data_IF_704971301571
#
_entry.id   IF_704971301571
#
_cell.length_a   1.000
_cell.length_b   1.000
_cell.length_c   1.000
_cell.angle_alpha   90.00
_cell.angle_beta   90.00
_cell.angle_gamma   90.00
#
_symmetry.space_group_name_H-M   'P 1'
#
loop_
_entity.id
_entity.type
_entity.pdbx_description
1 polymer ?
#
# COMPACT_ATOMS: atom_id res chain seq x y z
N UNK A 1 8.73 -36.46 -40.78
CA UNK A 1 7.76 -36.56 -39.63
C UNK A 1 7.59 -35.01 -39.28
N UNK A 2 6.71 -34.81 -39.66
CA UNK A 2 5.94 -33.35 -39.58
C UNK A 2 5.22 -33.47 -38.12
N UNK A 3 5.99 -33.00 -36.83
CA UNK A 3 5.00 -32.86 -35.76
C UNK A 3 3.69 -31.54 -36.08
N UNK A 4 2.71 -32.14 -35.28
CA UNK A 4 1.98 -31.05 -35.27
C UNK A 4 1.85 -29.94 -33.93
N UNK A 5 2.42 -29.32 -34.31
CA UNK A 5 2.29 -27.90 -32.80
C UNK A 5 1.17 -27.28 -32.81
N UNK A 6 0.08 -27.53 -31.71
CA UNK A 6 -0.85 -27.68 -31.32
C UNK A 6 -0.37 -26.88 -30.03
N UNK A 7 -1.49 -25.68 -30.07
CA UNK A 7 -1.37 -24.91 -28.82
C UNK A 7 -2.51 -24.83 -28.49
N UNK A 8 -2.54 -25.43 -27.17
CA UNK A 8 -4.36 -25.77 -26.17
C UNK A 8 -4.12 -24.48 -25.30
N UNK A 9 -5.28 -23.62 -25.47
CA UNK A 9 -5.48 -22.18 -24.43
C UNK A 9 -7.17 -22.50 -23.72
N UNK A 10 -7.16 -24.18 -23.78
CA UNK A 10 -8.63 -24.63 -22.88
C UNK A 10 -8.78 -23.90 -21.48
N UNK A 11 -7.04 -24.03 -20.72
CA UNK A 11 -6.83 -24.09 -19.40
C UNK A 11 -6.18 -21.94 -19.49
N UNK A 12 -6.65 -21.66 -20.48
CA UNK A 12 -6.34 -19.98 -20.20
C UNK A 12 -7.66 -19.00 -19.45
N UNK A 13 -7.28 -18.45 -18.30
CA UNK A 13 -8.28 -17.66 -17.96
C UNK A 13 -9.16 -16.90 -18.80
N UNK A 14 -10.66 -17.04 -18.64
CA UNK A 14 -11.55 -15.74 -19.30
C UNK A 14 -10.58 -14.81 -19.82
N UNK A 15 -10.79 -13.98 -20.53
CA UNK A 15 -10.49 -12.76 -21.25
C UNK A 15 -11.11 -11.97 -19.91
N UNK A 16 -10.66 -11.25 -19.06
CA UNK A 16 -11.26 -10.63 -17.87
C UNK A 16 -12.12 -9.14 -18.60
N UNK A 17 -13.31 -9.34 -18.08
CA UNK A 17 -14.26 -8.17 -18.23
C UNK A 17 -13.37 -6.84 -17.89
N UNK A 18 -12.88 -6.03 -18.52
CA UNK A 18 -11.94 -5.17 -18.44
C UNK A 18 -12.57 -3.77 -18.75
N UNK A 19 -13.49 -3.91 -19.55
CA UNK A 19 -14.31 -2.90 -20.50
C UNK A 19 -15.41 -2.09 -19.84
N UNK A 20 -15.40 -2.37 -18.55
CA UNK A 20 -16.21 -1.51 -17.58
C UNK A 20 -15.05 -0.56 -16.68
N UNK A 21 -15.09 0.59 -16.52
CA UNK A 21 -14.13 1.35 -15.22
C UNK A 21 -14.56 0.85 -14.12
N UNK A 22 -13.69 0.74 -12.74
CA UNK A 22 -14.42 0.67 -11.62
C UNK A 22 -15.31 1.87 -10.89
N UNK A 23 -15.83 2.41 -10.29
CA UNK A 23 -16.88 3.11 -10.15
C UNK A 23 -15.68 3.96 -9.07
N UNK A 24 -15.89 5.07 -9.69
CA UNK A 24 -14.83 6.20 -8.84
C UNK A 24 -15.46 6.35 -7.24
N UNK A 25 -14.80 6.62 -6.50
CA UNK A 25 -14.44 6.52 -5.04
C UNK A 25 -14.48 5.21 -4.62
N UNK A 26 -14.61 3.76 -5.30
CA UNK A 26 -13.97 2.67 -4.76
C UNK A 26 -12.91 2.16 -3.68
N UNK A 27 -12.35 1.86 -2.70
CA UNK A 27 -11.25 1.96 -1.49
C UNK A 27 -11.38 0.14 -1.83
N UNK A 28 -9.94 0.41 -2.42
CA UNK A 28 -9.24 -1.45 -2.80
C UNK A 28 -7.67 -1.49 -1.98
N UNK A 29 -7.19 -2.49 -1.36
CA UNK A 29 -6.11 -2.84 -1.33
C UNK A 29 -5.31 -2.63 -2.62
N UNK A 30 -4.42 -2.00 -2.49
CA UNK A 30 -3.59 -2.20 -3.83
C UNK A 30 -2.10 -2.69 -3.73
N UNK A 31 -1.71 -3.55 -5.17
CA UNK A 31 0.03 -3.25 -4.49
C UNK A 31 0.77 -2.30 -5.73
N UNK A 32 1.73 -1.51 -5.56
CA UNK A 32 2.41 -0.52 -6.61
C UNK A 32 3.39 -1.12 -6.97
N UNK A 33 3.29 -0.93 -8.28
CA UNK A 33 4.61 -0.71 -9.40
C UNK A 33 5.10 0.03 -9.60
N UNK A 34 6.34 0.70 -9.67
CA UNK A 34 6.79 1.62 -10.78
C UNK A 34 7.30 0.92 -12.03
N UNK A 35 6.68 1.47 -13.22
CA UNK A 35 7.47 0.88 -14.33
C UNK A 35 9.08 2.10 -14.91
N UNK A 36 10.09 1.77 -14.99
CA UNK A 36 11.30 2.65 -14.84
C UNK A 36 10.84 3.50 -16.15
N UNK A 37 11.69 4.92 -16.35
CA UNK A 37 10.93 5.61 -17.29
C UNK A 37 12.42 6.01 -18.10
N UNK A 38 13.79 5.40 -17.21
CA UNK A 38 15.23 5.86 -17.74
C UNK A 38 16.00 6.81 -17.14
N UNK A 39 15.20 7.55 -16.96
CA UNK A 39 15.46 9.48 -16.08
C UNK A 39 16.19 9.48 -14.64
N UNK A 40 16.99 10.57 -14.03
CA UNK A 40 17.40 10.44 -13.15
C UNK A 40 18.65 8.91 -12.97
N UNK A 41 19.48 8.99 -11.51
CA UNK A 41 19.99 8.26 -11.16
C UNK A 41 19.68 6.78 -10.86
N UNK A 42 18.60 6.65 -10.14
CA UNK A 42 17.94 5.35 -10.36
C UNK A 42 17.30 4.61 -11.53
N UNK A 43 16.76 5.28 -12.42
CA UNK A 43 16.22 5.11 -13.43
C UNK A 43 14.74 5.32 -13.67
N UNK A 44 14.48 5.20 -12.12
CA UNK A 44 12.85 5.51 -11.77
C UNK A 44 12.12 6.15 -12.36
N UNK A 45 12.13 7.47 -13.25
CA UNK A 45 11.48 8.81 -13.79
C UNK A 45 11.13 8.72 -15.01
N UNK A 46 10.51 9.26 -15.13
CA UNK A 46 9.98 8.58 -16.88
C UNK A 46 9.48 10.20 -17.32
N UNK A 47 10.30 11.17 -18.34
CA UNK A 47 9.76 12.16 -18.87
C UNK A 47 9.39 12.10 -19.90
N UNK A 48 8.30 13.59 -19.87
CA UNK A 48 7.24 13.44 -21.11
C UNK A 48 7.83 13.59 -22.17
N UNK A 49 7.15 12.90 -23.09
CA UNK A 49 7.52 12.78 -24.78
C UNK A 49 7.33 14.47 -25.11
N UNK A 50 5.86 15.07 -25.01
CA UNK A 50 6.15 16.13 -25.35
C UNK A 50 6.35 17.54 -24.27
N UNK A 51 6.32 17.38 -23.34
CA UNK A 51 6.91 18.54 -22.40
C UNK A 51 8.12 18.15 -21.34
N UNK A 52 8.80 19.32 -20.42
CA UNK A 52 9.86 18.98 -19.50
C UNK A 52 9.32 17.98 -18.67
N UNK A 53 8.05 18.04 -18.73
CA UNK A 53 7.31 17.13 -17.42
C UNK A 53 7.71 16.05 -17.12
N UNK A 54 7.97 15.68 -15.77
CA UNK A 54 8.25 14.36 -15.30
C UNK A 54 7.69 13.63 -14.22
N UNK A 55 7.01 12.50 -13.87
CA UNK A 55 6.53 12.00 -13.35
C UNK A 55 7.01 10.25 -13.19
N UNK A 56 6.74 9.66 -11.88
CA UNK A 56 6.17 7.88 -12.12
C UNK A 56 5.70 7.75 -12.87
N UNK A 57 5.53 6.82 -13.34
CA UNK A 57 5.00 5.91 -13.78
C UNK A 57 4.17 4.66 -13.44
N UNK A 58 3.39 4.37 -12.67
CA UNK A 58 2.67 3.73 -11.88
C UNK A 58 1.64 3.11 -12.36
N UNK A 59 2.07 1.42 -11.93
CA UNK A 59 0.67 0.52 -12.04
C UNK A 59 0.46 0.15 -10.68
N UNK A 60 -0.96 -0.33 -10.10
CA UNK A 60 -1.59 -0.88 -9.20
C UNK A 60 -2.16 -1.89 -9.29
N UNK A 61 -1.68 -2.96 -8.76
CA UNK A 61 -2.98 -3.78 -8.77
C UNK A 61 -3.23 -4.14 -7.71
N UNK A 62 -4.86 -4.32 -8.09
CA UNK A 62 -6.01 -5.01 -6.81
C UNK A 62 -5.22 -5.64 -6.28
N UNK A 63 -5.23 -5.98 -5.24
CA UNK A 63 -5.02 -7.02 -4.48
C UNK A 63 -6.03 -8.55 -4.15
N UNK A 64 -7.37 -7.56 -3.58
CA UNK A 64 -8.31 -8.43 -2.90
C UNK A 64 -9.65 -8.11 -3.30
N UNK A 65 -10.67 -8.45 -3.07
CA UNK A 65 -11.93 -7.76 -3.17
C UNK A 65 -12.79 -7.86 -4.88
N UNK A 66 -14.08 -7.50 -4.99
CA UNK A 66 -14.64 -7.63 -6.13
C UNK A 66 -13.86 -7.43 -7.69
N UNK A 67 -12.80 -6.02 -7.63
CA UNK A 67 -12.29 -5.90 -8.54
C UNK A 67 -10.22 -6.84 -8.54
N UNK A 68 -10.32 -7.68 -7.93
CA UNK A 68 -8.87 -8.47 -7.51
C UNK A 68 -8.35 -8.26 -9.04
N UNK A 69 -6.89 -8.53 -9.22
CA UNK A 69 -6.02 -8.27 -10.24
C UNK A 69 -6.61 -7.46 -11.22
N UNK A 70 -7.26 -6.38 -11.24
CA UNK A 70 -7.75 -5.50 -12.02
C UNK A 70 -6.46 -4.39 -12.01
N UNK A 71 -6.12 -3.83 -12.97
CA UNK A 71 -4.64 -2.86 -12.92
C UNK A 71 -4.96 -1.22 -12.90
N UNK A 72 -4.43 -0.61 -12.34
CA UNK A 72 -4.81 0.53 -12.10
C UNK A 72 -3.51 1.87 -12.72
N UNK A 73 -3.83 2.33 -13.70
CA UNK A 73 -1.88 3.14 -13.92
C UNK A 73 -2.48 4.35 -13.26
N UNK A 74 -1.38 4.50 -13.03
CA UNK A 74 -1.09 6.82 -12.61
C UNK A 74 -0.08 6.86 -13.12
N UNK A 75 -0.18 8.65 -13.26
CA UNK A 75 0.87 9.13 -13.46
C UNK A 75 1.53 10.16 -11.97
N UNK A 76 2.45 9.91 -11.28
CA UNK A 76 2.49 10.85 -9.95
C UNK A 76 3.40 11.52 -10.62
N UNK A 77 2.87 13.04 -10.72
CA UNK A 77 3.51 14.08 -10.93
C UNK A 77 5.15 14.70 -10.15
N UNK A 78 5.92 14.53 -10.70
CA UNK A 78 7.62 15.08 -10.23
C UNK A 78 8.19 16.51 -10.51
N UNK A 79 7.92 16.78 -11.77
CA UNK A 79 7.80 18.32 -12.07
C UNK A 79 7.07 18.39 -13.27
N UNK A 80 6.14 19.76 -13.25
CA UNK A 80 5.40 20.12 -14.21
C UNK A 80 5.97 20.69 -15.42
N UNK A 81 5.12 20.92 -16.54
CA UNK A 81 5.68 21.78 -17.79
C UNK A 81 5.92 23.02 -17.42
N UNK A 82 6.70 23.19 -17.65
CA UNK A 82 7.37 25.11 -17.28
C UNK A 82 7.56 25.45 -16.37
N UNK A 83 7.82 24.60 -15.60
CA UNK A 83 7.90 24.81 -13.67
C UNK A 83 9.16 25.17 -13.47
N UNK A 84 8.67 26.57 -12.88
CA UNK A 84 9.90 27.33 -12.33
C UNK A 84 9.67 27.48 -10.56
N UNK A 85 10.25 27.00 -9.43
CA UNK A 85 10.15 27.49 -8.38
C UNK A 85 8.94 26.48 -7.65
N UNK A 86 8.49 27.22 -6.62
CA UNK A 86 7.83 26.38 -5.91
C UNK A 86 6.49 26.06 -6.12
N UNK A 87 5.88 26.73 -7.32
CA UNK A 87 4.48 26.65 -7.85
C UNK A 87 3.65 25.85 -8.85
N UNK A 88 4.77 24.68 -8.29
CA UNK A 88 4.70 23.30 -9.25
C UNK A 88 3.62 22.29 -8.93
N UNK A 89 1.86 22.62 -9.01
CA UNK A 89 1.01 22.10 -9.09
C UNK A 89 1.05 20.47 -9.17
N UNK A 90 1.90 20.58 -10.44
CA UNK A 90 1.82 18.78 -10.42
C UNK A 90 2.75 18.04 -9.81
N UNK A 91 3.46 18.59 -9.67
CA UNK A 91 4.69 17.90 -8.64
C UNK A 91 4.12 18.04 -7.12
N UNK A 92 3.23 18.84 -6.70
CA UNK A 92 2.60 18.92 -5.14
C UNK A 92 1.58 18.10 -5.13
N UNK A 93 1.26 17.90 -6.35
CA UNK A 93 0.11 16.81 -6.26
C UNK A 93 0.35 15.32 -6.06
N UNK A 94 2.00 15.30 -6.62
CA UNK A 94 2.43 14.47 -6.69
C UNK A 94 3.27 13.43 -5.58
N UNK A 95 4.17 14.65 -4.31
CA UNK A 95 4.23 14.42 -3.84
C UNK A 95 3.42 14.50 -2.35
N UNK A 96 1.96 15.21 -2.17
CA UNK A 96 0.90 14.51 -1.65
C UNK A 96 0.23 13.29 -1.65
N UNK A 97 0.62 12.53 -2.92
CA UNK A 97 0.32 11.56 -2.97
C UNK A 97 1.06 10.19 -2.81
N UNK A 98 2.60 10.48 -3.05
CA UNK A 98 3.58 9.51 -2.09
C UNK A 98 3.55 9.62 -0.98
N UNK A 99 3.60 10.77 0.06
CA UNK A 99 3.32 10.73 1.21
C UNK A 99 1.91 10.00 1.69
N UNK A 100 1.20 10.11 0.85
CA UNK A 100 -0.33 9.31 1.62
C UNK A 100 0.19 7.99 1.07
N UNK A 101 0.74 7.59 -0.02
CA UNK A 101 1.29 5.56 0.01
C UNK A 101 1.73 5.38 0.66
N UNK A 102 2.98 5.87 1.46
CA UNK A 102 3.77 6.07 2.52
C UNK A 102 3.29 5.61 3.86
N UNK A 103 2.33 6.69 4.23
CA UNK A 103 1.38 6.84 5.30
C UNK A 103 0.67 6.07 5.36
N UNK A 104 -0.24 5.20 4.16
CA UNK A 104 -1.14 4.36 4.18
C UNK A 104 -0.45 2.87 4.30
N UNK A 105 0.65 2.62 3.87
CA UNK A 105 1.35 1.41 3.94
C UNK A 105 2.28 1.35 5.08
N UNK A 106 2.33 2.24 5.62
CA UNK A 106 3.13 2.11 7.14
C UNK A 106 2.12 2.41 8.09
N UNK A 107 1.42 2.69 7.87
CA UNK A 107 0.22 2.53 9.16
C UNK A 107 0.08 3.75 10.29
N UNK A 108 0.65 4.81 9.17
CA UNK A 108 1.25 6.08 9.97
C UNK A 108 -0.30 7.41 9.92
N UNK A 109 -0.74 7.94 10.58
CA UNK A 109 -1.54 9.13 10.61
C UNK A 109 -1.30 10.46 10.48
N UNK A 110 -1.77 10.68 9.04
CA UNK A 110 -1.44 12.00 8.27
C UNK A 110 -1.06 13.26 9.45
N UNK A 111 -1.77 13.32 10.51
CA UNK A 111 -1.75 14.06 11.91
C UNK A 111 -0.32 13.98 12.48
N UNK A 112 0.22 12.63 12.46
CA UNK A 112 1.48 12.36 13.45
C UNK A 112 2.67 12.95 13.18
N UNK A 113 3.32 13.88 14.13
CA UNK A 113 4.53 14.42 13.73
C UNK A 113 5.48 14.31 14.35
N UNK A 114 5.40 12.90 15.10
CA UNK A 114 6.53 12.37 15.77
C UNK A 114 7.85 11.94 14.73
N UNK A 115 8.94 11.94 15.87
CA UNK A 115 10.00 11.41 14.78
C UNK A 115 9.98 10.42 13.39
N UNK A 116 9.07 9.06 14.66
CA UNK A 116 8.88 8.13 13.42
C UNK A 116 7.91 8.11 12.56
N UNK A 117 7.11 9.06 12.77
CA UNK A 117 6.41 9.22 11.28
C UNK A 117 7.10 10.42 10.26
N UNK A 118 7.94 10.92 11.10
CA UNK A 118 8.55 11.68 9.95
C UNK A 118 9.96 10.44 8.83
N UNK A 119 10.64 9.84 9.96
CA UNK A 119 11.17 8.37 9.81
C UNK A 119 11.06 8.17 8.78
N UNK A 120 9.05 7.59 8.75
CA UNK A 120 8.28 6.52 8.39
C UNK A 120 7.66 6.97 6.49
N UNK A 121 7.92 8.69 6.84
CA UNK A 121 7.62 9.31 5.43
C UNK A 121 9.19 9.24 4.28
N UNK A 122 10.15 9.52 5.12
CA UNK A 122 11.32 9.34 4.26
C UNK A 122 11.66 7.82 3.34
N UNK A 123 12.44 8.25 1.87
CA UNK A 123 12.84 7.42 1.22
C UNK A 123 13.54 7.28 0.57
N UNK A 124 14.65 6.33 0.66
CA UNK A 124 16.05 6.91 0.02
C UNK A 124 16.53 7.14 -1.69
N UNK A 125 15.42 6.14 -2.12
CA UNK A 125 15.12 6.61 -3.85
C UNK A 125 13.50 6.54 -4.33
N UNK A 126 12.93 6.46 -5.17
CA UNK A 126 12.13 5.93 -5.84
C UNK A 126 11.55 4.52 -5.67
N UNK A 127 12.72 3.81 -5.63
CA UNK A 127 12.97 2.33 -6.03
C UNK A 127 11.59 1.97 -4.75
N UNK A 128 11.93 2.42 -3.32
CA UNK A 128 11.11 2.26 -2.15
C UNK A 128 9.82 1.94 -2.51
N UNK A 129 8.94 2.59 -3.10
CA UNK A 129 7.77 2.95 -3.09
C UNK A 129 7.21 1.18 -4.20
N UNK A 130 8.08 0.75 -4.70
CA UNK A 130 8.00 -0.64 -5.43
C UNK A 130 7.25 -1.64 -4.64
N UNK A 131 6.34 -2.32 -4.98
CA UNK A 131 6.05 -3.37 -3.58
C UNK A 131 5.20 -3.32 -2.99
N UNK A 132 5.43 -2.12 -2.86
CA UNK A 132 4.09 -1.31 -1.40
C UNK A 132 2.65 -1.96 -1.36
N UNK A 133 2.26 -2.01 -0.50
CA UNK A 133 0.57 -2.54 -0.71
C UNK A 133 -0.09 -1.29 0.10
N UNK A 134 -1.01 -0.80 -0.14
CA UNK A 134 -1.52 0.46 0.54
C UNK A 134 -3.04 0.64 -0.07
N UNK A 135 -4.02 0.99 0.60
CA UNK A 135 -5.74 1.39 0.76
C UNK A 135 -5.53 2.60 -0.44
N UNK A 136 -5.67 2.22 -1.46
CA UNK A 136 -6.20 3.24 -2.40
C UNK A 136 -7.88 3.58 -2.90
N UNK A 137 -7.92 5.09 -2.49
CA UNK A 137 -9.66 5.56 -3.68
C UNK A 137 -8.97 5.49 -4.99
N UNK A 138 -9.95 4.90 -5.62
CA UNK A 138 -10.03 4.42 -7.25
C UNK A 138 -11.04 5.94 -7.37
N UNK A 139 -10.35 6.30 -8.66
CA UNK A 139 -11.02 7.63 -8.97
C UNK A 139 -11.47 7.36 -10.82
N UNK A 140 -11.98 8.50 -11.54
CA UNK A 140 -12.39 8.38 -12.99
C UNK A 140 -11.88 9.74 -13.42
N UNK A 141 -10.56 9.72 -14.25
CA UNK A 141 -10.26 10.70 -15.05
C UNK A 141 -10.82 10.68 -16.18
N UNK A 142 -11.32 11.88 -16.73
CA UNK A 142 -11.47 12.03 -18.12
C UNK A 142 -10.63 12.58 -19.07
N UNK A 143 -10.66 11.79 -19.94
CA UNK A 143 -9.53 12.22 -21.27
C UNK A 143 -10.21 13.21 -22.17
N UNK A 144 -8.71 14.26 -22.03
CA UNK A 144 -9.35 16.01 -22.39
C UNK A 144 -9.45 15.26 -23.78
N UNK A 145 -9.09 14.78 -24.45
CA UNK A 145 -9.91 14.21 -26.37
C UNK A 145 -10.77 13.81 -26.45
N UNK A 146 -11.44 12.65 -25.49
CA UNK A 146 -12.62 12.33 -25.25
C UNK A 146 -13.64 12.46 -23.82
N UNK A 147 -14.25 14.06 -23.38
CA UNK A 147 -14.72 13.88 -22.21
C UNK A 147 -16.07 13.46 -21.68
N UNK A 148 -16.55 12.73 -23.40
CA UNK A 148 -17.49 11.45 -23.55
C UNK A 148 -17.46 10.72 -22.84
N UNK A 149 -16.44 10.33 -23.20
CA UNK A 149 -15.82 8.64 -22.32
C UNK A 149 -15.92 8.40 -21.65
N UNK A 150 -15.88 7.05 -20.85
CA UNK A 150 -16.01 5.93 -19.77
C UNK A 150 -14.58 6.89 -18.83
N UNK A 151 -14.08 7.45 -19.92
CA UNK A 151 -12.86 7.94 -18.33
C UNK A 151 -11.86 6.63 -17.88
N UNK A 152 -10.81 6.79 -17.73
CA UNK A 152 -9.53 6.24 -16.66
C UNK A 152 -9.69 5.92 -15.35
N UNK A 153 -9.08 4.90 -15.25
CA UNK A 153 -9.42 4.49 -13.68
C UNK A 153 -7.78 4.75 -13.46
N UNK A 154 -7.44 5.99 -12.12
CA UNK A 154 -6.45 6.31 -11.68
C UNK A 154 -6.39 6.54 -10.12
N UNK A 155 -5.44 6.34 -9.03
CA UNK A 155 -5.23 6.57 -8.02
C UNK A 155 -5.44 7.77 -8.01
N UNK A 156 -6.30 8.21 -6.98
CA UNK A 156 -7.29 9.47 -6.66
C UNK A 156 -6.05 9.67 -5.21
N UNK A 157 -6.37 9.07 -4.63
CA UNK A 157 -5.43 9.27 -3.30
C UNK A 157 -5.03 7.84 -2.87
N UNK A 158 -4.41 8.10 -1.65
CA UNK A 158 -4.08 6.59 -0.49
C UNK A 158 -4.39 7.26 0.41
N UNK A 159 -5.45 6.13 0.98
CA UNK A 159 -6.05 6.41 2.68
C UNK A 159 -5.23 5.88 3.44
N UNK A 160 -4.97 6.22 4.56
CA UNK A 160 -4.37 6.09 5.91
C UNK A 160 -5.30 5.70 6.85
N UNK A 161 -5.05 5.33 8.12
CA UNK A 161 -5.41 4.59 9.44
C UNK A 161 -6.49 5.53 9.94
N UNK A 162 -6.83 6.74 9.66
CA UNK A 162 -8.25 7.40 10.07
C UNK A 162 -8.90 7.60 9.25
N UNK A 163 -9.19 6.49 8.24
CA UNK A 163 -10.57 6.04 7.83
C UNK A 163 -10.69 4.90 8.26
N UNK A 164 -12.12 4.83 8.46
CA UNK A 164 -13.10 4.09 9.01
C UNK A 164 -12.52 2.27 8.38
N UNK A 165 -12.41 2.72 7.00
CA UNK A 165 -12.49 1.38 6.43
C UNK A 165 -10.78 0.57 6.07
N UNK A 166 -9.77 1.61 6.47
CA UNK A 166 -8.75 1.25 6.61
C UNK A 166 -8.10 0.21 6.68
N UNK A 167 -8.35 -0.07 8.23
CA UNK A 167 -8.10 -1.41 9.12
C UNK A 167 -8.19 -2.47 8.40
N UNK A 168 -10.04 -2.95 7.79
CA UNK A 168 -10.25 -3.46 7.28
C UNK A 168 -9.54 -4.38 6.26
N UNK A 169 -9.92 -3.41 5.34
CA UNK A 169 -8.96 -3.26 3.78
C UNK A 169 -7.59 -3.40 4.00
N UNK A 170 -6.65 -3.50 4.76
CA UNK A 170 -5.41 -3.75 5.15
C UNK A 170 -5.28 -5.19 5.65
N UNK A 171 -6.39 -5.93 5.88
CA UNK A 171 -6.69 -6.94 6.27
C UNK A 171 -5.86 -7.13 7.93
N UNK A 172 -6.47 -6.09 8.43
CA UNK A 172 -5.90 -5.96 10.17
C UNK A 172 -7.44 -6.90 10.51
N UNK A 173 -7.43 -8.29 11.14
CA UNK A 173 -8.45 -8.58 12.13
C UNK A 173 -9.29 -7.72 12.76
N UNK A 174 -10.65 -7.64 12.54
CA UNK A 174 -11.19 -6.42 13.21
C UNK A 174 -11.03 -7.03 14.98
N UNK A 175 -10.19 -6.13 15.66
CA UNK A 175 -10.27 -6.39 16.99
C UNK A 175 -11.49 -7.09 17.55
N UNK A 176 -10.97 -8.34 17.59
CA UNK A 176 -12.06 -9.14 18.63
C UNK A 176 -12.64 -8.57 19.67
N UNK A 177 -13.99 -7.81 20.11
CA UNK A 177 -14.46 -7.19 21.52
C UNK A 177 -13.31 -8.03 22.66
N UNK A 178 -12.60 -7.43 23.15
CA UNK A 178 -11.86 -8.31 24.25
C UNK A 178 -13.00 -8.36 25.45
N UNK A 179 -13.22 -9.85 25.88
CA UNK A 179 -14.46 -9.97 26.68
C UNK A 179 -14.08 -9.19 27.71
N UNK A 180 -15.02 -8.17 28.33
CA UNK A 180 -14.53 -7.92 30.31
C UNK A 180 -13.84 -9.10 30.85
N UNK A 181 -12.73 -8.58 31.15
CA UNK A 181 -11.81 -9.52 31.83
C UNK A 181 -12.55 -9.41 33.51
N UNK A 182 -12.60 -10.75 34.13
CA UNK A 182 -13.65 -10.32 35.38
C UNK A 182 -13.01 -9.28 36.02
N UNK A 183 -13.66 -8.15 36.64
CA UNK A 183 -13.00 -7.10 37.49
C UNK A 183 -13.03 -7.88 38.68
N UNK A 184 -11.81 -7.86 39.00
CA UNK A 184 -10.60 -8.05 40.68
C UNK A 184 -12.12 -6.92 41.56
N UNK A 185 -12.15 -7.36 42.65
CA UNK A 185 -13.17 -6.22 43.65
C UNK A 185 -11.46 -5.96 44.00
N UNK A 186 -11.43 -4.37 44.13
CA UNK A 186 -10.66 -4.27 45.33
C UNK A 186 -11.50 -3.83 46.47
N UNK A 187 -10.55 -4.93 47.20
CA UNK A 187 -10.95 -4.95 48.77
C UNK A 187 -9.23 -4.59 49.54
N UNK A 188 -9.20 -3.68 49.98
CA UNK A 188 -7.92 -3.62 50.84
C UNK A 188 -7.87 -4.43 52.11
N UNK A 189 -6.40 -5.20 52.13
CA UNK A 189 -6.68 -6.02 53.64
C UNK A 189 -5.16 -6.82 53.32
N UNK A 190 -4.41 -6.70 54.61
CA UNK A 190 -3.11 -7.00 54.76
C UNK A 190 -3.18 -8.64 54.45
N UNK A 191 -1.74 -8.53 53.83
CA UNK A 191 -0.89 -10.18 53.85
C UNK A 191 -0.59 -10.68 54.90
N UNK A 192 -1.15 -12.24 54.95
CA UNK A 192 -0.63 -13.24 56.02
C UNK A 192 0.52 -13.85 55.74
N UNK A 193 1.72 -13.99 56.56
CA UNK A 193 2.25 -14.58 56.39
C UNK A 193 2.64 -16.08 56.94
N UNK A 194 2.24 -17.18 56.18
CA UNK A 194 2.69 -18.26 55.40
C UNK A 194 2.04 -18.75 54.45
N UNK A 195 3.21 -19.00 53.58
CA UNK A 195 3.31 -20.23 52.46
C UNK A 195 4.51 -19.91 52.34
N UNK A 196 5.21 -20.89 52.88
CA UNK A 196 6.96 -21.34 53.08
C UNK A 196 6.61 -22.34 51.11
N UNK A 197 8.25 -22.06 51.01
CA UNK A 197 9.04 -21.89 49.66
C UNK A 197 8.69 -23.20 49.33
N UNK A 198 8.13 -23.05 47.57
CA UNK A 198 8.62 -24.57 46.52
C UNK A 198 9.89 -24.06 46.44
N UNK A 199 10.75 -25.47 45.90
CA UNK A 199 12.16 -25.56 45.73
C UNK A 199 12.29 -24.81 44.06
N UNK A 200 13.19 -24.14 44.23
CA UNK A 200 14.05 -24.04 42.55
C UNK A 200 14.14 -25.02 42.05
N UNK A 201 13.37 -24.84 40.39
CA UNK A 201 13.63 -25.67 39.83
C UNK A 201 15.37 -25.51 38.79
N UNK A 202 16.29 -25.98 38.40
CA UNK A 202 17.21 -25.99 37.71
C UNK A 202 17.15 -25.80 36.06
N UNK A 203 18.24 -24.86 35.84
CA UNK A 203 17.96 -23.67 34.50
C UNK A 203 17.97 -25.18 33.42
N UNK A 204 17.03 -25.95 32.41
CA UNK A 204 17.38 -25.87 31.08
C UNK A 204 18.61 -25.87 30.33
N UNK A 205 19.20 -26.26 29.59
CA UNK A 205 20.12 -25.48 28.93
C UNK A 205 19.86 -25.71 27.45
N UNK A 206 20.57 -24.56 26.62
CA UNK A 206 20.29 -24.02 25.41
C UNK A 206 20.04 -24.87 24.43
N UNK A 207 19.30 -24.69 23.33
CA UNK A 207 19.62 -25.65 22.07
C UNK A 207 18.36 -25.66 21.09
N UNK A 208 18.01 -24.75 20.40
CA UNK A 208 16.91 -24.60 19.06
C UNK A 208 17.21 -23.90 18.17
N UNK A 209 18.19 -23.56 17.31
CA UNK A 209 18.18 -23.29 15.75
C UNK A 209 17.19 -23.46 15.30
N UNK A 210 16.28 -22.49 14.31
CA UNK A 210 15.78 -22.68 13.06
C UNK A 210 16.35 -23.41 11.82
N UNK A 211 15.08 -24.23 11.40
CA UNK A 211 15.18 -25.51 10.32
C UNK A 211 15.83 -24.94 9.05
N UNK A 212 16.61 -24.03 9.08
CA UNK A 212 16.91 -23.86 7.48
C UNK A 212 18.56 -24.29 7.79
N UNK A 213 18.60 -24.16 9.04
CA UNK A 213 20.08 -24.58 9.42
C UNK A 213 20.87 -25.98 9.92
N UNK A 214 20.55 -27.21 9.22
CA UNK A 214 21.05 -28.56 8.87
C UNK A 214 21.21 -28.79 7.46
#
# INVERSE_FOLDING_TARGET
>A
MSGNFTHDFNGAEAQQDAFEPIPAGTLAKVRLTIRPGGVGPEGWVTQSRTSEAQYLNTEAVIVEGPHARRRVYTRIGLRGKGAQGGDDTYANRGRALIRGILESARGIAAKDSSDRARAARTIRGYGDLNGMEFVARIGLEKDRDDPRGPGRNVIAAAIGPEHADYARLMGAAPAQPMPPGPAAPATGGAAPPWAAAQPSQPPAAAGNAPFWAR
#
